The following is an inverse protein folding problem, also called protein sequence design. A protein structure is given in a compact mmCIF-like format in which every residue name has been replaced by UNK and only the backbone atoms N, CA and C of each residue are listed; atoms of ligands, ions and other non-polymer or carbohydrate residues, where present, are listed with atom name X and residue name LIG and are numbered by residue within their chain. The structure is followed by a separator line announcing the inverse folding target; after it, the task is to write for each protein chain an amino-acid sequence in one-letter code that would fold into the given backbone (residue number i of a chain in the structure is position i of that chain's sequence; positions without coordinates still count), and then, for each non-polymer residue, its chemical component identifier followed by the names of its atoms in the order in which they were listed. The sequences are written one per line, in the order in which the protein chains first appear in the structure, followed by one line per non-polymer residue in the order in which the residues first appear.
data_IF_733112423591
#
_entry.id   IF_733112423591
#
_cell.length_a   1.000
_cell.length_b   1.000
_cell.length_c   1.000
_cell.angle_alpha   90.00
_cell.angle_beta   90.00
_cell.angle_gamma   90.00
#
_symmetry.space_group_name_H-M   'P 1'
#
loop_
_entity.id
_entity.type
_entity.pdbx_description
1 polymer ?
#
# COMPACT_ATOMS: atom_id res chain seq x y z
N UNK A 1 -12.73 -17.26 -4.23
CA UNK A 1 -12.52 -16.49 -2.96
C UNK A 1 -13.64 -15.37 -3.55
N UNK A 2 -14.63 -15.53 -2.20
CA UNK A 2 -15.51 -14.13 -2.26
C UNK A 2 -15.68 -13.31 -1.31
N UNK A 3 -14.53 -13.01 -0.49
CA UNK A 3 -14.34 -12.30 0.47
C UNK A 3 -13.05 -12.58 1.20
N UNK A 4 -12.56 -11.11 1.72
CA UNK A 4 -11.01 -11.60 2.02
C UNK A 4 -11.22 -10.98 3.81
N UNK A 5 -10.62 -12.06 4.66
CA UNK A 5 -10.33 -11.83 5.72
C UNK A 5 -9.16 -11.15 6.41
N UNK A 6 -9.28 -10.86 7.55
CA UNK A 6 -7.45 -10.67 7.97
C UNK A 6 -6.03 -11.63 7.90
N UNK A 7 -6.78 -12.77 8.20
CA UNK A 7 -6.01 -13.75 7.71
C UNK A 7 -5.02 -13.88 6.32
N UNK A 8 -6.17 -13.76 5.74
CA UNK A 8 -5.62 -13.38 3.86
C UNK A 8 -4.06 -12.06 3.98
N UNK A 9 -4.70 -10.74 4.83
CA UNK A 9 -3.88 -10.29 4.00
C UNK A 9 -2.41 -9.86 4.24
N UNK A 10 -1.54 -10.98 5.26
CA UNK A 10 -0.29 -10.78 5.00
C UNK A 10 0.00 -11.46 3.93
N UNK A 11 -0.37 -12.55 3.39
CA UNK A 11 -0.03 -13.62 1.86
C UNK A 11 -0.66 -12.68 1.42
N UNK A 12 -1.61 -11.91 0.87
CA UNK A 12 -1.80 -10.86 -0.37
C UNK A 12 -0.69 -9.63 -0.41
N UNK A 13 -0.36 -9.45 1.02
CA UNK A 13 1.07 -8.30 0.90
C UNK A 13 2.31 -8.85 0.39
N UNK A 14 2.28 -10.27 0.84
CA UNK A 14 3.72 -11.21 0.04
C UNK A 14 3.15 -11.19 -1.02
N UNK A 15 1.92 -11.56 -1.86
CA UNK A 15 1.89 -11.67 -3.48
C UNK A 15 2.72 -10.62 -4.13
N UNK A 16 2.35 -8.71 -3.77
CA UNK A 16 2.58 -7.68 -3.69
C UNK A 16 4.07 -7.50 -3.45
N UNK A 17 4.74 -8.10 -2.62
CA UNK A 17 6.02 -7.98 -2.30
C UNK A 17 6.83 -8.75 -3.41
N UNK A 18 6.48 -9.95 -3.96
CA UNK A 18 7.00 -10.61 -4.30
C UNK A 18 7.13 -9.81 -6.58
N UNK A 19 6.17 -9.22 -6.81
CA UNK A 19 6.16 -8.48 -7.61
C UNK A 19 7.34 -7.27 -7.69
N UNK A 20 7.31 -6.34 -6.33
CA UNK A 20 8.12 -5.26 -6.36
C UNK A 20 9.34 -5.56 -6.26
N UNK A 21 9.87 -7.30 -5.78
CA UNK A 21 11.24 -7.96 -5.51
C UNK A 21 11.41 -8.09 -7.03
N UNK A 22 10.95 -8.89 -8.39
CA UNK A 22 10.88 -9.44 -9.37
C UNK A 22 11.37 -7.95 -10.31
N UNK A 23 10.61 -6.85 -10.20
CA UNK A 23 10.73 -5.82 -11.05
C UNK A 23 11.44 -4.67 -10.61
N UNK A 24 12.05 -5.17 -9.42
CA UNK A 24 12.66 -3.84 -8.71
C UNK A 24 14.38 -3.60 -9.49
N UNK A 25 14.78 -4.15 -10.34
CA UNK A 25 15.52 -3.49 -11.47
C UNK A 25 15.34 -2.61 -12.49
N UNK A 26 14.26 -3.06 -12.94
CA UNK A 26 13.44 -2.65 -14.11
C UNK A 26 12.87 -1.29 -13.61
N UNK A 27 12.26 -1.49 -12.23
CA UNK A 27 11.91 0.07 -11.86
C UNK A 27 12.77 1.28 -11.03
N UNK A 28 14.08 0.97 -10.96
CA UNK A 28 15.25 1.58 -10.74
C UNK A 28 16.03 1.64 -12.09
N UNK A 29 16.19 0.97 -13.28
CA UNK A 29 16.44 1.59 -14.73
C UNK A 29 15.35 2.59 -14.91
N UNK A 30 14.05 1.76 -15.16
CA UNK A 30 13.01 3.45 -15.42
C UNK A 30 13.52 4.43 -14.60
N UNK A 31 13.21 4.39 -12.99
CA UNK A 31 13.53 6.34 -12.50
C UNK A 31 14.60 6.68 -13.08
N UNK A 32 15.85 5.69 -12.92
CA UNK A 32 16.87 6.69 -13.49
C UNK A 32 17.04 7.82 -14.54
N UNK A 33 15.87 7.52 -15.39
CA UNK A 33 15.95 8.22 -16.65
C UNK A 33 15.25 9.83 -16.02
N UNK A 34 14.53 9.97 -15.27
CA UNK A 34 13.92 11.07 -14.86
C UNK A 34 14.44 11.47 -13.15
N UNK A 35 14.95 10.53 -12.51
CA UNK A 35 14.66 10.77 -11.05
C UNK A 35 16.27 10.00 -10.43
N UNK A 36 16.68 9.60 -9.53
CA UNK A 36 17.51 9.24 -8.59
C UNK A 36 18.00 7.57 -8.88
N UNK A 37 16.94 6.91 -9.82
CA UNK A 37 17.21 5.59 -9.90
C UNK A 37 16.91 4.57 -8.58
N UNK A 38 16.23 4.79 -7.57
CA UNK A 38 15.83 4.07 -6.08
C UNK A 38 14.98 3.72 -5.86
N UNK A 39 13.67 3.91 -6.91
CA UNK A 39 12.71 3.04 -6.85
C UNK A 39 11.76 1.83 -6.70
N UNK A 40 13.18 1.18 -7.46
CA UNK A 40 12.53 -0.23 -7.21
C UNK A 40 13.39 -0.79 -5.83
N UNK A 41 14.26 -0.05 -5.03
CA UNK A 41 14.54 -0.50 -3.66
C UNK A 41 13.65 -0.01 -2.60
N UNK A 42 12.59 1.61 -2.96
CA UNK A 42 12.27 2.04 -2.15
C UNK A 42 10.70 1.11 -1.78
N UNK A 43 10.24 0.60 -3.27
CA UNK A 43 8.90 -0.18 -3.14
C UNK A 43 9.05 -1.29 -2.96
N UNK A 44 10.17 -2.33 -3.43
CA UNK A 44 10.51 -4.09 -2.49
C UNK A 44 10.43 -3.39 -1.07
N UNK A 45 11.34 -2.83 -0.97
CA UNK A 45 11.91 -2.87 0.84
C UNK A 45 10.00 -2.80 1.54
N UNK A 46 9.74 -1.92 1.13
CA UNK A 46 8.42 -1.30 1.50
C UNK A 46 7.12 -2.29 1.57
N UNK A 47 7.00 -2.84 0.77
CA UNK A 47 5.97 -3.76 0.65
C UNK A 47 6.56 -5.05 1.25
N UNK A 48 7.82 -5.45 1.27
CA UNK A 48 8.75 -6.64 1.69
C UNK A 48 8.46 -7.14 3.26
N UNK A 49 8.25 -5.31 3.95
CA UNK A 49 7.92 -5.44 5.51
C UNK A 49 6.36 -5.47 5.82
N UNK A 50 5.79 -5.32 4.97
CA UNK A 50 4.37 -5.15 4.67
C UNK A 50 3.68 -6.52 6.23
N UNK A 51 4.08 -7.81 4.97
CA UNK A 51 3.20 -9.14 5.60
C UNK A 51 3.46 -9.01 6.89
N UNK A 52 4.67 -8.12 7.39
CA UNK A 52 5.16 -8.28 9.48
C UNK A 52 4.83 -7.14 9.56
N UNK A 53 4.02 -6.12 9.25
CA UNK A 53 3.55 -5.23 9.90
C UNK A 53 1.83 -5.26 10.21
N UNK A 54 1.50 -6.50 9.12
CA UNK A 54 0.09 -6.43 9.24
C UNK A 54 -0.11 -7.28 11.46
N UNK A 55 0.92 -8.68 10.59
CA UNK A 55 0.89 -9.14 12.33
C UNK A 55 0.75 -8.72 13.02
N UNK A 56 2.13 -7.97 12.73
CA UNK A 56 2.57 -6.97 14.25
C UNK A 56 1.19 -5.75 14.75
N UNK A 57 0.50 -5.55 14.12
CA UNK A 57 -0.08 -4.38 14.23
C UNK A 57 -1.60 -4.65 13.72
N UNK A 58 -2.31 -6.13 13.78
CA UNK A 58 -3.72 -6.71 13.84
C UNK A 58 -4.24 -6.28 14.75
N UNK A 59 -5.65 -5.90 14.43
CA UNK A 59 -6.90 -5.48 15.30
C UNK A 59 -7.73 -6.39 15.11
N UNK A 60 -7.70 -7.21 16.57
CA UNK A 60 -9.23 -8.14 16.29
C UNK A 60 -10.57 -7.77 15.22
N UNK A 61 -10.95 -8.47 14.82
CA UNK A 61 -12.29 -8.60 13.83
C UNK A 61 -12.46 -7.12 13.39
N UNK A 62 -11.02 -6.63 12.95
CA UNK A 62 -11.05 -5.43 11.90
C UNK A 62 -9.90 -5.03 11.17
N UNK A 63 -10.49 -5.43 10.28
CA UNK A 63 -9.79 -5.10 8.80
C UNK A 63 -8.96 -3.89 8.22
N UNK A 64 -10.00 -2.69 8.62
CA UNK A 64 -9.49 -1.64 8.10
C UNK A 64 -8.87 -0.57 9.06
N UNK A 65 -8.95 -0.88 10.38
CA UNK A 65 -7.80 -0.77 11.82
C UNK A 65 -6.96 -1.06 11.27
N UNK A 66 -6.72 -2.73 11.24
CA UNK A 66 -5.18 -3.21 10.72
C UNK A 66 -4.91 -2.88 9.14
N UNK A 67 -5.31 -2.63 8.83
CA UNK A 67 -4.28 -1.90 7.33
C UNK A 67 -3.98 -0.43 7.45
N UNK A 68 -4.85 0.45 8.05
CA UNK A 68 -4.68 1.64 8.45
C UNK A 68 -3.17 1.90 10.10
N UNK A 69 -2.92 0.76 10.88
CA UNK A 69 -2.14 0.78 11.25
C UNK A 69 -0.91 0.37 10.37
N UNK A 70 -0.66 -0.63 9.83
CA UNK A 70 0.09 -1.00 9.32
C UNK A 70 0.71 -0.10 8.21
N UNK A 71 0.18 0.41 7.46
CA UNK A 71 -0.09 1.58 6.49
C UNK A 71 0.88 2.90 7.28
N UNK A 72 0.36 3.31 8.82
CA UNK A 72 1.14 4.05 9.47
C UNK A 72 2.68 3.91 9.50
N UNK A 73 2.77 2.43 9.67
CA UNK A 73 4.15 1.69 10.51
C UNK A 73 4.98 1.84 9.17
N UNK A 74 4.29 1.28 7.55
CA UNK A 74 5.08 1.45 6.30
C UNK A 74 5.99 2.68 6.00
N UNK A 75 4.93 3.85 6.48
CA UNK A 75 5.38 5.57 6.05
C UNK A 75 7.25 5.05 7.00
N UNK A 76 7.75 4.82 8.00
CA UNK A 76 8.71 5.13 9.08
C UNK A 76 9.60 3.56 8.39
N UNK A 77 9.07 2.56 7.19
CA UNK A 77 9.72 1.66 6.98
C UNK A 77 10.78 2.30 5.69
N UNK A 78 10.29 2.92 4.76
CA UNK A 78 10.50 3.71 3.91
C UNK A 78 10.02 5.16 3.43
N UNK A 79 11.49 5.57 4.33
CA UNK A 79 11.15 7.53 4.30
C UNK A 79 11.39 8.47 3.17
N UNK A 80 10.47 7.92 2.06
CA UNK A 80 10.76 8.29 0.31
C UNK A 80 9.38 9.07 0.43
N UNK A 81 9.70 10.27 -0.75
CA UNK A 81 8.25 10.08 -0.97
C UNK A 81 7.34 9.58 -1.76
N UNK A 82 7.97 8.14 -2.49
CA UNK A 82 7.02 7.02 -2.90
C UNK A 82 6.14 6.03 -1.44
N UNK A 83 7.49 6.30 -0.66
CA UNK A 83 7.14 4.97 0.31
C UNK A 83 5.88 5.84 1.65
N UNK A 84 5.99 6.99 1.38
CA UNK A 84 4.87 8.11 2.10
C UNK A 84 3.74 8.28 1.27
N UNK A 85 3.57 8.49 -0.57
CA UNK A 85 1.99 7.77 -0.80
C UNK A 85 1.39 6.98 -1.31
N UNK A 86 2.62 5.81 -1.24
CA UNK A 86 1.21 4.00 -1.03
C UNK A 86 1.27 4.10 0.59
N UNK A 87 2.20 4.59 1.33
CA UNK A 87 1.40 4.43 2.87
C UNK A 87 0.32 4.98 3.11
N UNK A 88 0.09 6.63 2.90
CA UNK A 88 -1.43 7.69 2.96
C UNK A 88 -2.28 6.79 2.17
N UNK A 89 -2.38 6.00 1.15
CA UNK A 89 -3.32 5.35 0.29
C UNK A 89 -3.65 4.37 0.98
N UNK A 90 -2.73 2.98 1.61
CA UNK A 90 -3.14 2.19 2.79
C UNK A 90 -4.04 2.87 3.13
N UNK A 91 -3.47 3.87 4.38
CA UNK A 91 -3.97 4.63 5.28
C UNK A 91 -5.48 4.84 4.97
N UNK A 92 -5.72 5.43 4.07
CA UNK A 92 -6.75 6.43 3.67
C UNK A 92 -7.99 5.46 3.27
N UNK A 93 -7.40 3.93 2.46
CA UNK A 93 -8.64 2.84 2.29
C UNK A 93 -8.27 2.09 3.43
N UNK A 94 -7.56 1.64 4.34
CA UNK A 94 -8.02 1.19 6.01
C UNK A 94 -9.18 1.90 6.84
N UNK A 95 -8.58 3.39 6.36
CA UNK A 95 -9.83 3.79 7.18
C UNK A 95 -11.42 3.91 6.12
N UNK A 96 -11.94 3.87 5.33
CA UNK A 96 -12.89 3.74 4.62
C UNK A 96 -13.49 2.61 4.90
N UNK A 97 -12.71 1.72 5.43
CA UNK A 97 -13.59 0.14 5.52
C UNK A 97 -14.36 -0.01 7.21
N UNK A 98 -13.85 1.18 7.47
CA UNK A 98 -14.49 1.53 9.51
C UNK A 98 -14.50 0.44 10.56
N UNK A 99 -15.05 -0.26 10.29
CA UNK A 99 -15.47 -1.22 11.27
C UNK A 99 -15.34 -3.21 10.76
N UNK A 100 -15.49 -3.06 9.75
CA UNK A 100 -15.47 -4.27 8.90
C UNK A 100 -14.57 -5.56 9.47
N UNK A 101 -14.95 -6.45 10.03
CA UNK A 101 -14.06 -7.35 9.82
C UNK A 101 -13.92 -8.33 8.77
N UNK A 102 -14.10 -8.08 7.52
CA UNK A 102 -13.77 -9.00 6.23
C UNK A 102 -14.12 -7.65 5.11
N UNK A 103 -13.26 -7.80 4.08
CA UNK A 103 -13.70 -7.08 2.63
C UNK A 103 -14.09 -7.89 1.62
N UNK A 104 -15.64 -7.49 0.88
CA UNK A 104 -16.29 -7.85 -0.15
C UNK A 104 -15.95 -7.50 -1.50
N UNK A 105 -16.53 -7.53 -2.20
CA UNK A 105 -16.00 -6.99 -3.73
C UNK A 105 -16.52 -4.99 -3.63
N UNK A 106 -17.35 -4.98 -2.82
CA UNK A 106 -18.26 -3.59 -3.04
C UNK A 106 -17.30 -2.81 -1.91
N UNK A 107 -16.43 -3.42 -1.14
CA UNK A 107 -15.48 -2.67 -0.05
C UNK A 107 -14.14 -2.58 -0.87
N UNK A 108 -13.80 -3.93 -1.47
CA UNK A 108 -12.29 -4.12 -2.50
C UNK A 108 -12.62 -2.68 -3.51
N UNK A 109 -13.40 -2.26 -3.70
CA UNK A 109 -13.50 -1.37 -4.76
C UNK A 109 -13.49 -0.38 -4.18
N UNK A 110 -14.47 -0.12 -3.06
CA UNK A 110 -14.16 1.38 -2.05
C UNK A 110 -12.67 1.22 -1.49
N UNK A 111 -11.83 0.15 -1.19
CA UNK A 111 -10.46 0.04 -0.74
C UNK A 111 -9.71 1.00 -1.74
N UNK A 112 -9.87 0.52 -3.79
CA UNK A 112 -8.77 1.19 -4.35
C UNK A 112 -9.27 2.32 -4.79
N UNK A 113 -10.46 2.67 -4.47
CA UNK A 113 -11.50 4.39 -4.75
C UNK A 113 -10.55 4.88 -3.52
N UNK A 114 -10.14 5.21 -2.37
CA UNK A 114 -9.79 5.44 -1.35
C UNK A 114 -8.82 5.57 -1.19
N UNK A 115 -7.85 4.54 -1.73
CA UNK A 115 -6.19 4.01 -1.76
C UNK A 115 -5.90 5.25 -3.01
N UNK A 116 -6.35 5.68 -4.06
CA UNK A 116 -6.20 6.56 -5.34
C UNK A 116 -6.60 7.92 -4.50
N UNK A 117 -7.35 8.44 -3.41
CA UNK A 117 -7.85 9.47 -3.13
C UNK A 117 -6.83 10.00 -1.69
N UNK A 118 -6.43 8.79 -1.26
CA UNK A 118 -5.48 8.86 -0.77
C UNK A 118 -3.83 9.40 -1.27
N UNK A 119 -3.68 8.94 -1.99
CA UNK A 119 -2.59 9.49 -2.65
C UNK A 119 -2.87 10.60 -3.54
N UNK A 120 -3.39 11.15 -3.98
CA UNK A 120 -4.03 12.40 -4.77
C UNK A 120 -4.02 13.60 -3.34
N UNK A 121 -4.63 13.01 -2.36
CA UNK A 121 -4.37 14.24 -1.29
C UNK A 121 -3.13 14.62 -0.59
N UNK A 122 -2.40 13.14 -0.51
CA UNK A 122 -0.96 13.55 0.09
C UNK A 122 -0.04 14.39 -1.07
N UNK A 123 0.12 13.43 -2.16
CA UNK A 123 0.35 14.42 -3.10
C UNK A 123 0.29 15.44 -4.19
N UNK A 124 -0.85 15.54 -4.13
CA UNK A 124 -1.16 16.78 -4.70
C UNK A 124 -1.47 17.02 -5.71
N UNK A 125 -1.78 15.71 -6.41
CA UNK A 125 -1.49 15.68 -8.40
C UNK A 125 -2.53 15.19 -8.33
N UNK A 126 -2.73 15.33 -9.90
CA UNK A 126 -4.03 15.25 -10.67
C UNK A 126 -3.81 14.48 -12.11
N UNK A 127 -4.56 14.26 -13.09
CA UNK A 127 -4.51 13.21 -13.91
C UNK A 127 -4.04 13.77 -14.95
N UNK A 128 -3.12 13.79 -15.48
CA UNK A 128 -2.11 13.70 -16.34
C UNK A 128 -0.98 14.31 -15.85
N UNK A 129 -0.59 14.46 -14.64
CA UNK A 129 0.92 14.71 -14.11
C UNK A 129 1.69 13.66 -14.64
N UNK A 130 1.46 12.95 -14.82
CA UNK A 130 2.57 11.73 -14.67
C UNK A 130 3.43 10.95 -13.89
N UNK A 131 2.04 10.99 -12.73
CA UNK A 131 2.33 10.50 -11.43
C UNK A 131 1.56 8.84 -12.03
N UNK A 132 1.79 8.77 -10.55
CA UNK A 132 0.55 7.27 -9.95
C UNK A 132 -0.84 7.10 -9.71
N UNK A 133 -1.12 8.45 -9.74
CA UNK A 133 -2.37 9.30 -9.14
C UNK A 133 -3.65 9.11 -10.56
#
# INVERSE_FOLDING_TARGET
MTEIRMEDLPELFEFIAKVFVEKKDELCAMDANMGDGDLGLTMSKGYSAMPDLIRENTVENNVGKTLFKAGMKMASVVPSTMGTLMASGIMEAGKSLNEKDKIDAKDLALYFESFAAGIKKRGKCEAGDRTIY
#
